data_IF_407134925683
#
_entry.id   IF_407134925683
#
_cell.length_a   1.000
_cell.length_b   1.000
_cell.length_c   1.000
_cell.angle_alpha   90.00
_cell.angle_beta   90.00
_cell.angle_gamma   90.00
#
_symmetry.space_group_name_H-M   'P 1'
#
loop_
_entity.id
_entity.type
_entity.pdbx_description
1 polymer ?
#
# COMPACT_ATOMS: atom_id res chain seq x y z
N UNK A 1 9.07 12.31 -7.60
CA UNK A 1 10.56 11.61 -6.83
C UNK A 1 10.32 9.92 -6.83
N UNK A 2 10.90 8.96 -8.52
CA UNK A 2 10.77 7.73 -8.75
C UNK A 2 11.54 6.95 -7.63
N UNK A 3 10.75 6.18 -6.48
CA UNK A 3 11.35 5.40 -5.91
C UNK A 3 12.11 4.40 -6.14
N UNK A 4 12.09 3.74 -7.33
CA UNK A 4 13.21 2.63 -8.15
C UNK A 4 14.60 3.41 -8.45
N UNK A 5 14.57 4.58 -8.78
CA UNK A 5 15.62 5.40 -9.67
C UNK A 5 16.24 6.76 -8.97
N UNK A 6 15.61 6.89 -7.81
CA UNK A 6 15.64 7.86 -7.06
C UNK A 6 15.96 9.30 -8.20
N UNK A 7 14.94 9.57 -9.43
CA UNK A 7 14.77 10.79 -10.34
C UNK A 7 13.89 11.59 -9.72
N UNK A 8 13.98 12.65 -9.70
CA UNK A 8 13.34 13.75 -9.07
C UNK A 8 13.00 14.81 -10.52
N UNK A 9 11.47 14.67 -11.10
CA UNK A 9 11.41 15.57 -11.87
C UNK A 9 10.27 16.92 -10.87
N UNK A 10 10.66 17.53 -11.32
CA UNK A 10 10.17 19.53 -10.75
C UNK A 10 9.88 20.31 -11.63
N UNK A 11 8.98 21.22 -11.27
CA UNK A 11 8.42 22.23 -12.38
C UNK A 11 9.13 23.51 -11.90
N UNK A 12 10.14 24.43 -12.63
CA UNK A 12 10.49 25.56 -12.48
C UNK A 12 9.50 26.75 -13.30
N UNK A 13 8.23 27.39 -12.80
CA UNK A 13 7.55 28.07 -13.60
C UNK A 13 6.98 27.16 -14.82
N UNK A 14 6.86 27.11 -16.00
CA UNK A 14 6.25 26.53 -17.30
C UNK A 14 7.54 25.17 -17.47
N UNK A 15 8.55 25.42 -16.93
CA UNK A 15 10.07 24.30 -17.15
C UNK A 15 10.01 23.06 -16.17
N UNK A 16 10.16 22.18 -17.00
CA UNK A 16 10.09 20.56 -16.31
C UNK A 16 11.75 20.22 -16.34
N UNK A 17 12.20 19.98 -15.43
CA UNK A 17 13.69 20.18 -14.58
C UNK A 17 13.56 18.34 -14.41
N UNK A 18 14.53 17.86 -14.57
CA UNK A 18 14.75 16.06 -14.53
C UNK A 18 16.09 15.75 -13.98
N UNK A 19 16.20 15.10 -12.98
CA UNK A 19 17.34 14.72 -12.35
C UNK A 19 17.51 13.75 -10.97
N UNK A 20 18.64 13.30 -10.53
CA UNK A 20 18.54 12.71 -9.40
C UNK A 20 18.79 13.59 -8.47
N UNK A 21 18.44 13.00 -7.28
CA UNK A 21 18.42 13.93 -5.75
C UNK A 21 20.38 14.17 -5.27
N UNK A 22 20.98 15.88 -5.64
CA UNK A 22 22.02 15.44 -6.10
C UNK A 22 22.85 14.35 -4.16
N UNK A 23 24.01 14.26 -4.30
CA UNK A 23 24.56 13.24 -3.31
C UNK A 23 23.82 11.95 -2.52
N UNK A 24 22.47 11.37 -2.88
CA UNK A 24 21.58 11.10 -2.32
C UNK A 24 21.98 9.60 -3.10
N UNK A 25 22.28 9.15 -3.74
CA UNK A 25 22.41 7.99 -5.00
C UNK A 25 21.10 6.89 -4.46
N UNK A 26 21.29 5.60 -4.90
CA UNK A 26 20.20 4.96 -5.15
C UNK A 26 19.74 4.84 -3.52
N UNK A 27 18.10 4.06 -3.49
CA UNK A 27 18.20 3.53 -1.97
C UNK A 27 18.75 2.51 -1.63
N UNK A 28 19.19 2.36 -0.48
CA UNK A 28 19.84 1.05 0.13
C UNK A 28 18.86 -0.15 0.17
N UNK A 29 20.12 -1.18 0.40
CA UNK A 29 19.16 -2.50 -0.03
C UNK A 29 17.75 -2.73 0.83
N UNK A 30 17.33 -1.46 1.94
CA UNK A 30 16.12 -1.94 2.31
C UNK A 30 15.26 -1.09 2.02
N UNK A 31 15.52 -0.40 0.76
CA UNK A 31 14.60 0.67 0.30
C UNK A 31 14.78 2.25 0.38
N UNK A 32 15.72 2.44 1.30
CA UNK A 32 15.54 3.56 2.29
C UNK A 32 16.65 4.86 1.68
N UNK A 33 16.15 6.35 1.71
CA UNK A 33 17.27 7.25 1.68
C UNK A 33 17.61 7.70 2.68
N UNK A 34 19.36 7.80 2.19
CA UNK A 34 19.80 8.29 3.28
C UNK A 34 20.43 9.78 3.37
N UNK A 35 20.06 10.43 4.28
CA UNK A 35 20.43 11.93 4.16
C UNK A 35 21.48 12.33 5.20
N UNK A 36 21.88 13.61 5.36
CA UNK A 36 22.72 14.30 6.24
C UNK A 36 21.60 14.93 7.49
N UNK A 37 20.56 15.75 6.22
CA UNK A 37 19.44 16.61 6.46
C UNK A 37 18.62 16.55 6.00
N UNK A 38 17.06 16.85 6.30
CA UNK A 38 16.37 17.14 5.38
C UNK A 38 15.18 18.52 5.38
N UNK A 39 15.42 18.95 3.85
CA UNK A 39 14.55 20.01 4.30
C UNK A 39 13.61 20.15 2.68
N UNK A 40 12.23 20.33 2.94
CA UNK A 40 11.06 20.55 1.77
C UNK A 40 10.81 21.78 2.26
N UNK A 41 11.00 23.11 1.75
CA UNK A 41 10.65 24.18 1.55
C UNK A 41 9.37 24.61 1.55
N UNK A 42 8.60 25.81 1.81
CA UNK A 42 7.25 26.07 1.60
C UNK A 42 7.05 26.53 -0.18
N UNK A 43 5.77 25.68 0.02
CA UNK A 43 5.22 26.13 -0.75
C UNK A 43 5.65 24.67 -2.09
N UNK A 44 6.99 23.95 -1.66
CA UNK A 44 7.22 22.75 -2.33
C UNK A 44 6.08 21.50 -2.30
N UNK A 45 5.60 20.70 -3.43
CA UNK A 45 4.89 19.74 -3.13
C UNK A 45 5.83 18.43 -3.53
N UNK A 46 6.13 17.14 -2.56
CA UNK A 46 7.06 15.99 -3.22
C UNK A 46 5.98 15.17 -3.29
N UNK A 47 5.85 14.95 -4.44
CA UNK A 47 5.23 13.58 -4.32
C UNK A 47 6.36 12.33 -4.93
N UNK A 48 5.42 11.39 -5.03
CA UNK A 48 6.17 9.97 -5.39
C UNK A 48 5.50 9.07 -6.56
N UNK A 49 6.08 8.52 -7.51
CA UNK A 49 5.81 7.40 -8.03
C UNK A 49 6.39 6.01 -7.48
N UNK A 50 5.73 5.08 -7.41
CA UNK A 50 5.83 3.86 -6.76
C UNK A 50 6.98 2.79 -7.61
N UNK A 51 7.70 2.43 -7.11
CA UNK A 51 8.52 1.71 -7.50
C UNK A 51 7.32 0.29 -7.94
N UNK A 52 8.53 -0.65 -8.93
CA UNK A 52 7.80 -2.12 -8.90
C UNK A 52 7.63 -2.75 -7.91
N UNK A 53 8.79 -2.22 -6.51
CA UNK A 53 7.95 -3.58 -5.78
C UNK A 53 7.33 -2.88 -4.65
N UNK A 54 6.45 -1.73 -4.59
CA UNK A 54 5.67 -1.27 -4.00
C UNK A 54 5.88 -0.79 -2.37
N UNK A 55 7.36 -0.23 -2.66
CA UNK A 55 7.69 -0.12 -1.48
C UNK A 55 7.30 0.96 -0.76
N UNK A 56 7.29 1.45 0.62
CA UNK A 56 6.80 2.46 1.33
C UNK A 56 8.04 3.64 1.01
N UNK A 57 7.45 4.86 1.14
CA UNK A 57 9.11 6.13 1.55
C UNK A 57 9.33 5.75 2.31
N UNK A 58 10.89 5.84 2.68
CA UNK A 58 11.50 5.34 3.58
C UNK A 58 12.63 6.92 3.72
N UNK A 59 12.76 7.85 4.89
CA UNK A 59 13.57 8.48 4.65
C UNK A 59 14.27 8.73 6.15
N UNK A 60 15.94 8.49 5.92
CA UNK A 60 16.34 8.67 7.26
C UNK A 60 17.70 9.73 6.87
N UNK A 61 17.12 10.41 8.23
CA UNK A 61 18.45 11.78 8.09
C UNK A 61 19.31 11.62 9.76
N UNK A 62 20.18 11.81 9.38
CA UNK A 62 21.54 12.09 10.31
C UNK A 62 21.18 13.15 11.68
N UNK A 63 20.55 14.36 10.80
CA UNK A 63 20.40 15.43 11.78
C UNK A 63 19.11 15.81 11.62
N UNK A 64 18.50 16.96 11.52
CA UNK A 64 16.93 17.83 11.49
C UNK A 64 16.23 16.93 10.45
N UNK A 65 15.35 16.98 10.06
CA UNK A 65 14.11 16.75 8.76
C UNK A 65 12.76 17.91 9.44
N UNK A 66 13.22 19.01 7.94
CA UNK A 66 11.96 20.39 8.17
C UNK A 66 11.23 19.71 6.83
N UNK A 67 10.04 20.08 7.28
CA UNK A 67 8.86 19.96 6.40
C UNK A 67 7.93 20.91 6.33
N UNK A 68 8.37 22.08 5.60
CA UNK A 68 7.60 23.35 5.65
C UNK A 68 6.38 23.56 4.54
N UNK A 69 7.16 22.87 3.27
CA UNK A 69 5.63 22.07 2.13
C UNK A 69 4.97 21.31 2.64
N UNK A 70 4.45 20.41 1.47
CA UNK A 70 3.44 18.96 1.35
C UNK A 70 4.45 18.08 1.01
N UNK A 71 4.45 17.27 1.75
CA UNK A 71 4.75 15.62 1.77
C UNK A 71 3.74 14.79 1.21
N UNK A 72 3.89 14.31 0.20
CA UNK A 72 2.43 13.58 -0.45
C UNK A 72 2.74 12.05 -0.86
N UNK A 73 1.83 11.10 -0.39
CA UNK A 73 1.84 9.80 -0.89
C UNK A 73 0.38 9.08 -0.65
N UNK A 74 -0.26 10.22 -1.24
CA UNK A 74 -1.78 10.02 -1.44
C UNK A 74 -1.82 8.66 -2.65
N UNK A 75 -3.19 7.85 -2.75
CA UNK A 75 -3.84 7.22 -3.21
C UNK A 75 -4.02 8.02 -4.46
N UNK A 76 -4.34 7.50 -5.93
CA UNK A 76 -4.71 8.38 -6.90
C UNK A 76 -6.47 8.15 -6.63
N UNK A 77 -6.99 9.10 -7.47
CA UNK A 77 -8.67 9.23 -7.47
C UNK A 77 -8.53 7.93 -8.32
N UNK A 78 -10.34 7.33 -8.96
CA UNK A 78 -10.17 6.48 -9.79
C UNK A 78 -10.72 7.19 -11.36
N UNK A 79 -10.30 7.25 -12.44
CA UNK A 79 -10.67 7.82 -14.10
C UNK A 79 -11.38 6.62 -14.34
N UNK A 80 -12.82 7.55 -14.45
CA UNK A 80 -13.62 6.75 -15.37
C UNK A 80 -13.59 5.23 -14.70
N UNK A 81 -13.60 4.12 -15.80
CA UNK A 81 -13.79 2.56 -15.09
C UNK A 81 -12.23 1.96 -14.72
N UNK A 82 -11.23 2.90 -14.88
CA UNK A 82 -10.45 2.77 -14.12
C UNK A 82 -10.19 2.92 -12.66
N UNK A 83 -9.62 1.75 -12.26
CA UNK A 83 -9.25 1.99 -10.45
C UNK A 83 -7.87 2.92 -10.30
N UNK A 84 -8.15 3.70 -9.36
CA UNK A 84 -7.20 4.37 -8.79
C UNK A 84 -5.66 3.68 -8.64
N UNK A 85 -4.63 4.15 -8.64
CA UNK A 85 -3.63 4.02 -8.54
C UNK A 85 -2.97 4.08 -6.90
N UNK A 86 -2.52 3.21 -6.20
CA UNK A 86 -2.16 3.35 -4.93
C UNK A 86 -0.91 4.16 -4.80
N UNK A 87 -0.83 4.76 -3.50
CA UNK A 87 0.28 5.41 -2.95
C UNK A 87 1.10 4.63 -3.09
N UNK A 88 2.93 5.03 -2.74
CA UNK A 88 3.92 4.38 -2.54
C UNK A 88 3.83 3.44 -1.25
N UNK A 89 3.97 1.83 -0.92
CA UNK A 89 3.10 0.92 -0.49
C UNK A 89 1.86 0.96 -0.47
N UNK A 90 0.91 1.54 -0.81
CA UNK A 90 -0.18 1.37 -0.91
C UNK A 90 -1.04 0.95 -2.20
N UNK A 91 -2.24 0.17 -2.25
CA UNK A 91 -2.43 -0.41 -3.49
C UNK A 91 -3.55 -0.31 -4.40
N UNK A 92 -3.64 -0.28 -5.57
CA UNK A 92 -4.87 0.11 -6.66
C UNK A 92 -6.08 -0.46 -5.79
N UNK A 93 -6.77 0.55 -6.53
CA UNK A 93 -8.35 0.39 -6.42
C UNK A 93 -9.07 -0.85 -7.79
N UNK A 94 -10.34 -1.24 -7.67
CA UNK A 94 -10.70 -2.13 -8.71
C UNK A 94 -11.14 -1.07 -10.00
N UNK A 95 -11.32 -1.91 -11.00
CA UNK A 95 -11.77 -1.43 -12.03
C UNK A 95 -13.58 -1.43 -12.30
N UNK A 96 -14.06 -0.54 -12.82
CA UNK A 96 -15.31 -0.42 -13.05
C UNK A 96 -16.04 -1.78 -13.76
N UNK A 97 -16.72 -1.83 -14.02
CA UNK A 97 -17.46 -2.94 -15.62
C UNK A 97 -17.55 -2.39 -16.42
N UNK A 98 -17.31 -3.09 -17.59
CA UNK A 98 -16.98 -2.43 -19.01
C UNK A 98 -18.42 -2.16 -19.64
N UNK A 99 -19.33 -2.85 -19.42
CA UNK A 99 -20.82 -2.90 -19.87
C UNK A 99 -21.86 -2.98 -18.67
N UNK A 100 -23.12 -2.58 -19.23
CA UNK A 100 -24.39 -2.70 -17.90
C UNK A 100 -24.72 -3.73 -17.19
N UNK A 101 -24.01 -4.91 -17.93
CA UNK A 101 -24.10 -6.29 -17.09
C UNK A 101 -22.68 -6.80 -16.69
N UNK A 102 -21.54 -6.14 -16.74
CA UNK A 102 -20.55 -6.21 -16.09
C UNK A 102 -20.23 -5.85 -14.51
N UNK A 103 -19.68 -7.29 -13.74
CA UNK A 103 -19.42 -6.39 -12.38
C UNK A 103 -18.41 -5.92 -12.40
N UNK A 104 -18.11 -5.04 -11.40
CA UNK A 104 -16.67 -4.11 -11.00
C UNK A 104 -15.74 -5.16 -10.32
N UNK A 105 -14.81 -5.08 -10.21
CA UNK A 105 -13.53 -5.94 -9.91
C UNK A 105 -13.25 -5.28 -8.21
N UNK A 106 -12.71 -6.18 -7.53
CA UNK A 106 -12.33 -5.34 -5.60
C UNK A 106 -11.14 -5.23 -6.15
N UNK A 107 -10.52 -4.02 -5.46
CA UNK A 107 -9.33 -3.52 -4.99
C UNK A 107 -8.20 -4.27 -4.33
N UNK A 108 -7.38 -3.72 -4.75
CA UNK A 108 -6.12 -4.57 -4.23
C UNK A 108 -5.64 -4.44 -2.94
N UNK A 109 -4.86 -5.30 -2.46
CA UNK A 109 -3.87 -5.08 -1.04
C UNK A 109 -5.21 -5.88 -0.24
N UNK A 110 -4.32 -6.41 1.18
CA UNK A 110 -5.16 -7.62 2.27
C UNK A 110 -6.45 -6.94 2.85
N UNK A 111 -7.17 -5.73 2.66
CA UNK A 111 -7.93 -5.43 2.84
C UNK A 111 -9.14 -4.63 1.50
N UNK A 112 -8.63 -4.91 0.11
CA UNK A 112 -9.21 -4.16 -0.67
C UNK A 112 -10.68 -4.23 -0.33
N UNK A 113 -11.49 -3.56 -1.00
CA UNK A 113 -12.85 -3.49 -1.37
C UNK A 113 -13.70 -3.99 -2.35
N UNK A 114 -14.68 -5.07 -1.56
CA UNK A 114 -15.75 -6.06 -3.15
C UNK A 114 -16.18 -5.12 -4.15
N UNK A 115 -16.45 -5.41 -5.15
CA UNK A 115 -16.48 -5.02 -6.19
C UNK A 115 -17.65 -5.26 -6.60
N UNK A 116 -18.57 -4.14 -7.14
CA UNK A 116 -20.10 -3.65 -7.41
C UNK A 116 -20.33 -5.30 -8.27
N UNK A 117 -21.72 -5.87 -7.72
CA UNK A 117 -22.13 -7.24 -8.37
C UNK A 117 -23.14 -6.84 -9.30
N UNK A 118 -24.05 -6.02 -8.85
CA UNK A 118 -25.05 -5.78 -9.93
C UNK A 118 -25.95 -4.21 -9.25
N UNK A 119 -26.89 -3.92 -9.29
CA UNK A 119 -27.76 -2.01 -9.42
C UNK A 119 -27.97 -2.42 -8.03
N UNK A 120 -28.21 -3.88 -7.11
CA UNK A 120 -28.03 -3.35 -5.72
C UNK A 120 -27.11 -3.86 -4.94
N UNK A 121 -26.13 -4.44 -5.61
CA UNK A 121 -24.97 -4.95 -4.84
C UNK A 121 -23.63 -3.70 -4.91
N UNK A 122 -23.35 -2.79 -4.14
CA UNK A 122 -22.16 -1.56 -4.49
C UNK A 122 -21.01 -2.07 -4.33
N UNK A 123 -20.39 -1.56 -4.99
CA UNK A 123 -18.92 -1.63 -4.33
C UNK A 123 -18.32 -1.19 -2.88
N UNK A 124 -17.28 -1.89 -2.27
CA UNK A 124 -16.89 -1.30 -0.90
C UNK A 124 -15.76 -0.69 -0.87
N UNK A 125 -15.62 0.30 0.41
CA UNK A 125 -13.93 0.89 0.23
C UNK A 125 -13.58 -0.04 0.50
N UNK A 126 -11.81 0.42 0.55
CA UNK A 126 -10.51 -0.21 1.16
C UNK A 126 -10.30 -0.28 2.09
N UNK A 127 -10.05 -1.54 3.08
CA UNK A 127 -9.82 -1.60 4.50
C UNK A 127 -8.32 -1.02 4.18
N UNK A 128 -7.57 -0.91 6.40
CA UNK A 128 -6.23 -0.79 5.98
C UNK A 128 -5.89 -1.77 7.21
N UNK A 129 -5.03 -2.58 6.60
CA UNK A 129 -4.04 -3.56 7.28
C UNK A 129 -2.92 -2.67 8.30
N UNK A 130 -3.06 -3.19 9.30
CA UNK A 130 -1.62 -2.87 10.79
C UNK A 130 -1.64 -4.61 11.08
N UNK A 131 -0.11 -4.79 10.79
CA UNK A 131 0.86 -5.94 10.95
C UNK A 131 0.74 -6.13 12.53
N UNK A 132 0.51 -4.37 13.19
CA UNK A 132 0.98 -4.35 14.69
C UNK A 132 1.13 -2.77 14.84
N UNK A 133 1.15 -1.74 16.63
CA UNK A 133 0.91 -0.80 16.72
C UNK A 133 1.94 -0.41 16.74
N UNK A 134 4.09 -1.19 16.11
CA UNK A 134 4.78 -0.23 15.70
C UNK A 134 4.61 0.00 14.33
N UNK A 135 3.94 0.01 13.59
CA UNK A 135 3.77 0.19 11.86
C UNK A 135 4.93 -0.73 11.59
N UNK A 136 5.39 -2.09 11.66
CA UNK A 136 6.56 -2.73 11.23
C UNK A 136 5.86 -4.26 10.97
N UNK A 137 5.61 -4.53 9.75
CA UNK A 137 5.93 -3.81 8.56
C UNK A 137 5.04 -3.01 8.10
N UNK A 138 5.83 -1.52 7.23
CA UNK A 138 5.14 -0.47 7.07
C UNK A 138 3.93 -0.96 6.36
N UNK A 139 2.95 -0.67 5.89
CA UNK A 139 1.70 -1.02 4.60
C UNK A 139 1.41 0.42 4.74
N UNK A 140 0.68 0.41 3.14
CA UNK A 140 -0.25 1.76 2.60
C UNK A 140 -1.61 0.95 2.97
N UNK A 141 -2.64 1.94 2.30
CA UNK A 141 -3.58 1.58 2.46
C UNK A 141 -4.02 0.73 1.61
N UNK A 142 -5.27 -0.55 1.41
CA UNK A 142 -5.96 -1.19 0.22
C UNK A 142 -6.73 -0.13 -0.17
N UNK A 143 -7.12 -0.55 -1.72
CA UNK A 143 -7.56 -0.07 -2.72
C UNK A 143 -9.64 -0.53 -2.74
N UNK A 144 -10.34 0.44 -2.92
CA UNK A 144 -11.62 0.70 -3.11
C UNK A 144 -12.24 -0.23 -4.21
N UNK A 145 -13.20 -1.19 -4.06
CA UNK A 145 -13.58 -1.98 -5.27
C UNK A 145 -14.44 -1.08 -6.21
N UNK A 146 -14.42 -1.16 -7.40
CA UNK A 146 -15.07 -0.72 -8.98
C UNK A 146 -16.23 -0.81 -8.72
N UNK A 147 -16.99 -0.19 -9.45
CA UNK A 147 -18.48 -0.07 -9.75
C UNK A 147 -19.15 -0.95 -10.71
N UNK A 148 -20.46 -1.32 -10.38
CA UNK A 148 -21.43 -2.45 -11.49
C UNK A 148 -21.35 -1.48 -12.59
N UNK A 149 -21.55 -1.88 -14.15
CA UNK A 149 -21.87 -1.52 -14.89
C UNK A 149 -23.14 -0.85 -15.47
N UNK A 150 -23.51 -1.43 -15.18
CA UNK A 150 -25.43 -1.04 -14.89
C UNK A 150 -25.70 0.23 -14.17
N UNK A 151 -24.57 0.98 -13.32
CA UNK A 151 -24.79 2.07 -12.22
C UNK A 151 -23.78 3.22 -12.85
N UNK A 152 -23.05 3.13 -13.99
CA UNK A 152 -22.29 4.21 -14.29
C UNK A 152 -21.16 4.18 -13.15
N UNK A 153 -20.18 2.55 -13.72
CA UNK A 153 -19.03 2.10 -13.76
C UNK A 153 -18.29 3.14 -13.46
N UNK A 154 -17.32 3.68 -11.99
CA UNK A 154 -16.31 4.45 -11.85
C UNK A 154 -15.16 3.44 -10.77
N UNK A 155 -14.25 3.03 -11.60
CA UNK A 155 -12.98 2.45 -10.65
C UNK A 155 -13.26 3.28 -9.71
N UNK A 156 -12.49 2.21 -8.48
CA UNK A 156 -12.44 2.14 -6.73
C UNK A 156 -11.52 2.64 -6.79
N UNK A 157 -11.02 3.55 -5.52
CA UNK A 157 -9.77 4.90 -5.25
C UNK A 157 -8.97 3.91 -4.80
N UNK A 158 -7.40 4.63 -5.26
CA UNK A 158 -6.52 3.69 -5.06
C UNK A 158 -6.31 4.13 -2.72
N UNK A 159 -5.65 2.94 -2.57
CA UNK A 159 -5.32 3.66 -0.83
C UNK A 159 -3.88 4.28 -0.81
N UNK A 160 -3.98 5.03 0.14
CA UNK A 160 -2.88 5.86 0.38
C UNK A 160 -1.13 5.05 0.56
N UNK A 161 -0.85 5.74 0.57
CA UNK A 161 0.72 5.72 1.01
C UNK A 161 1.35 5.07 2.41
N UNK A 162 2.68 4.57 2.49
CA UNK A 162 2.95 4.62 3.64
C UNK A 162 4.82 5.25 3.73
N UNK A 163 4.08 5.94 4.93
CA UNK A 163 6.13 6.79 4.45
C UNK A 163 6.53 6.49 6.07
N UNK A 164 7.64 6.07 6.10
CA UNK A 164 8.56 6.35 6.73
C UNK A 164 9.66 7.75 7.17
N UNK A 165 9.46 8.50 8.27
CA UNK A 165 10.73 9.34 8.36
C UNK A 165 11.24 9.22 9.32
N UNK A 166 12.29 8.99 9.75
CA UNK A 166 12.88 8.90 10.79
C UNK A 166 14.36 9.91 10.88
N UNK A 167 14.59 10.49 11.98
CA UNK A 167 15.85 11.44 12.38
C UNK A 167 16.46 11.48 13.79
N UNK A 168 17.95 11.59 13.75
CA UNK A 168 17.97 11.55 15.19
C UNK A 168 18.26 12.92 16.29
N UNK A 169 17.56 13.93 14.78
CA UNK A 169 17.71 15.10 15.77
C UNK A 169 16.01 15.75 15.89
N UNK A 170 15.64 16.47 15.35
CA UNK A 170 14.72 17.18 15.08
C UNK A 170 13.31 16.82 14.10
N UNK A 171 12.38 16.26 14.09
CA UNK A 171 11.28 16.19 13.00
C UNK A 171 10.48 17.64 13.03
N UNK A 172 10.39 18.75 12.08
CA UNK A 172 10.00 19.73 12.33
C UNK A 172 8.78 19.94 10.72
N UNK A 173 7.15 19.84 11.27
CA UNK A 173 6.60 19.79 10.64
C UNK A 173 5.48 20.85 10.58
N UNK A 174 5.81 22.07 9.46
CA UNK A 174 4.48 23.15 9.72
C UNK A 174 3.91 23.30 8.34
N UNK A 175 4.29 22.55 7.08
CA UNK A 175 3.58 22.09 6.28
C UNK A 175 2.63 21.29 6.54
N UNK A 176 2.77 20.10 5.57
CA UNK A 176 1.82 18.53 5.52
C UNK A 176 2.40 17.32 5.32
N UNK A 177 1.86 16.72 5.57
CA UNK A 177 2.13 15.21 5.27
C UNK A 177 0.71 14.69 4.88
N UNK A 178 0.75 14.07 3.67
CA UNK A 178 -0.61 13.74 3.35
C UNK A 178 -0.16 12.04 2.72
N UNK A 179 -1.23 11.15 3.17
CA UNK A 179 -1.37 9.63 3.07
C UNK A 179 -2.96 8.94 2.68
N UNK A 180 -3.55 10.06 2.06
CA UNK A 180 -4.88 10.10 1.88
C UNK A 180 -5.16 8.76 1.13
N UNK A 181 -6.31 8.17 0.71
CA UNK A 181 -6.80 7.13 -0.36
C UNK A 181 -7.33 7.87 -1.29
N UNK A 182 -7.42 7.55 -2.36
CA UNK A 182 -7.73 8.01 -3.82
C UNK A 182 -9.64 8.06 -3.71
N UNK A 183 -10.15 9.59 -4.05
CA UNK A 183 -11.73 9.20 -4.44
C UNK A 183 -11.87 8.69 -5.40
N UNK A 184 -13.72 8.14 -4.98
CA UNK A 184 -14.19 7.17 -6.12
C UNK A 184 -15.45 7.23 -5.09
N UNK A 185 -16.94 6.23 -5.94
CA UNK A 185 -17.91 6.26 -5.01
C UNK A 185 -17.02 4.49 -4.34
N UNK A 186 -16.49 4.04 -4.49
CA UNK A 186 -15.47 2.95 -3.61
C UNK A 186 -14.36 3.83 -3.27
N UNK A 187 -14.33 4.30 -1.96
CA UNK A 187 -12.87 4.81 -1.88
C UNK A 187 -12.03 4.37 -1.31
N UNK A 188 -10.70 4.20 -1.80
CA UNK A 188 -9.24 3.95 -0.78
C UNK A 188 -9.17 4.33 0.56
N UNK A 189 -8.63 3.23 1.40
CA UNK A 189 -8.40 3.49 2.77
C UNK A 189 -7.32 4.54 2.52
N UNK A 190 -7.09 5.07 3.54
CA UNK A 190 -5.84 6.06 3.96
C UNK A 190 -4.43 5.24 4.43
N UNK A 191 -3.74 5.53 4.34
CA UNK A 191 -2.19 4.84 4.00
C UNK A 191 -1.80 5.21 6.01
N UNK A 192 -0.36 4.79 5.93
CA UNK A 192 0.11 4.91 7.19
C UNK A 192 1.71 5.68 7.15
N UNK A 193 1.55 6.65 8.47
CA UNK A 193 2.76 8.00 8.86
C UNK A 193 2.91 7.15 10.28
N UNK A 194 4.61 6.58 9.75
CA UNK A 194 5.64 6.44 10.98
C UNK A 194 6.56 7.49 11.05
N UNK A 195 6.77 8.28 12.53
CA UNK A 195 7.86 8.96 12.20
C UNK A 195 8.69 9.33 13.65
N UNK A 196 10.10 9.08 13.51
CA UNK A 196 10.86 8.51 14.50
C UNK A 196 12.03 9.82 14.81
N UNK A 197 12.18 10.59 15.84
CA UNK A 197 13.26 11.50 16.34
C UNK A 197 13.07 11.76 17.73
N UNK A 198 14.51 12.51 18.16
CA UNK A 198 14.77 12.87 19.42
C UNK A 198 13.48 13.73 19.71
N UNK A 199 13.26 14.85 18.44
CA UNK A 199 11.75 15.66 19.12
C UNK A 199 11.02 16.13 17.85
N UNK A 200 9.82 15.96 18.30
CA UNK A 200 8.68 16.00 16.77
C UNK A 200 7.87 17.10 17.39
N UNK A 201 7.89 18.01 16.56
CA UNK A 201 7.01 19.65 16.53
C UNK A 201 7.01 20.31 15.54
N UNK A 202 6.10 20.88 15.39
CA UNK A 202 5.75 21.96 14.45
C UNK A 202 3.76 22.57 14.85
N UNK A 203 3.46 22.75 13.63
CA UNK A 203 1.30 23.07 13.46
C UNK A 203 1.03 22.43 12.54
N UNK A 204 1.87 22.09 11.55
CA UNK A 204 1.52 21.29 9.93
C UNK A 204 0.23 20.05 10.25
N UNK A 205 -0.17 19.93 9.49
CA UNK A 205 -1.04 18.75 9.05
C UNK A 205 -0.59 17.37 9.14
N UNK A 206 -0.72 16.46 9.64
CA UNK A 206 -0.32 14.95 9.07
C UNK A 206 -1.66 14.26 8.59
N UNK A 207 -2.23 14.06 7.69
CA UNK A 207 -3.45 13.47 7.37
C UNK A 207 -3.39 12.31 6.51
N UNK A 208 -4.10 11.12 7.26
CA UNK A 208 -4.31 10.00 6.85
C UNK A 208 -5.74 9.63 6.45
N UNK A 209 -6.67 10.52 5.80
CA UNK A 209 -7.99 9.90 6.21
C UNK A 209 -8.27 8.93 4.76
N UNK A 210 -9.13 8.18 4.61
CA UNK A 210 -9.78 7.84 3.85
C UNK A 210 -10.03 8.98 2.07
N UNK A 211 -10.58 8.24 1.53
CA UNK A 211 -10.95 9.20 -0.17
C UNK A 211 -11.81 9.21 0.00
N UNK A 212 -12.41 10.83 -0.41
CA UNK A 212 -14.08 11.04 -0.54
C UNK A 212 -14.17 9.86 -1.31
N UNK A 213 -15.61 9.54 -0.59
CA UNK A 213 -16.80 8.29 -0.79
C UNK A 213 -18.48 9.06 -1.91
N UNK A 214 -18.62 8.52 -3.09
CA UNK A 214 -20.14 9.28 -3.73
C UNK A 214 -20.90 8.36 -3.23
N UNK A 215 -21.26 7.73 -2.02
CA UNK A 215 -22.71 7.21 -1.70
C UNK A 215 -22.49 7.26 -0.43
N UNK A 216 -23.91 7.59 0.13
CA UNK A 216 -24.58 7.81 1.42
C UNK A 216 -23.91 7.27 2.29
N UNK A 217 -23.44 5.87 2.01
CA UNK A 217 -23.41 4.78 3.53
C UNK A 217 -21.68 4.57 3.73
N UNK A 218 -21.12 4.95 4.85
CA UNK A 218 -19.74 4.58 5.67
C UNK A 218 -19.32 3.67 5.06
N UNK A 219 -20.16 2.07 4.34
CA UNK A 219 -19.82 1.05 3.83
C UNK A 219 -18.81 1.20 2.40
N UNK A 220 -19.14 1.87 2.13
CA UNK A 220 -18.49 2.69 0.14
C UNK A 220 -17.39 3.83 0.83
N UNK A 221 -16.90 3.96 2.06
CA UNK A 221 -15.91 5.23 2.04
C UNK A 221 -15.02 4.21 2.68
N UNK A 222 -13.83 3.98 2.37
CA UNK A 222 -12.60 3.70 2.88
C UNK A 222 -12.56 3.43 4.34
N UNK A 223 -11.47 2.92 4.73
CA UNK A 223 -10.95 3.23 6.34
C UNK A 223 -10.11 4.10 6.47
N UNK A 224 -9.75 4.91 7.37
CA UNK A 224 -9.08 5.93 8.06
C UNK A 224 -7.59 5.04 8.41
N UNK A 225 -6.64 6.00 7.84
CA UNK A 225 -5.10 5.94 8.17
C UNK A 225 -4.62 5.29 9.20
N UNK A 226 -3.42 4.86 9.57
CA UNK A 226 -2.33 4.96 10.59
C UNK A 226 -1.46 6.15 10.93
N UNK A 227 -1.29 6.62 12.04
CA UNK A 227 -0.10 7.56 12.48
C UNK A 227 0.56 6.66 13.54
N UNK A 228 1.93 7.15 13.82
CA UNK A 228 2.65 6.68 14.78
C UNK A 228 3.76 7.80 14.72
N UNK A 229 3.86 7.60 16.22
CA UNK A 229 5.19 8.94 16.59
C UNK A 229 5.98 8.53 17.17
N UNK A 230 7.34 8.49 17.36
CA UNK A 230 7.91 7.93 18.52
C UNK A 230 9.35 8.69 18.80
N UNK A 231 9.25 9.56 19.49
CA UNK A 231 10.06 10.25 20.42
C UNK A 231 10.05 11.16 21.71
N UNK A 232 11.61 11.32 22.25
CA UNK A 232 11.52 11.68 23.58
C UNK A 232 11.10 12.83 24.21
N UNK A 233 10.62 13.79 22.61
CA UNK A 233 9.57 15.14 23.13
C UNK A 233 8.59 15.07 21.85
N UNK A 234 7.27 14.48 22.09
CA UNK A 234 6.34 14.96 21.16
C UNK A 234 5.46 16.01 21.10
N UNK A 235 5.85 17.07 20.45
CA UNK A 235 5.17 18.22 20.83
C UNK A 235 3.89 18.26 19.82
N UNK A 236 3.49 17.42 19.02
CA UNK A 236 2.97 17.60 17.20
C UNK A 236 1.59 17.23 17.39
N UNK A 237 0.42 17.63 17.20
CA UNK A 237 -0.78 16.84 17.75
C UNK A 237 -1.33 17.47 16.55
N UNK A 238 -1.65 17.73 15.69
CA UNK A 238 -2.04 18.02 14.43
C UNK A 238 -2.70 16.65 13.40
N UNK A 239 -3.02 15.73 13.85
CA UNK A 239 -3.33 14.80 13.13
C UNK A 239 -4.46 14.17 13.17
N UNK A 240 -5.31 14.19 11.92
CA UNK A 240 -6.77 14.29 10.71
C UNK A 240 -6.61 12.52 9.68
N UNK A 241 -7.82 12.05 10.28
CA UNK A 241 -7.95 10.97 9.13
C UNK A 241 -7.38 9.78 9.67
N UNK A 242 -7.44 9.95 11.34
CA UNK A 242 -6.88 8.63 11.73
C UNK A 242 -7.75 7.55 12.26
N UNK A 243 -7.76 6.34 12.06
CA UNK A 243 -8.68 5.45 13.19
C UNK A 243 -7.97 5.10 14.18
N UNK A 244 -6.78 4.77 14.14
CA UNK A 244 -5.55 4.46 15.37
C UNK A 244 -4.64 5.53 15.15
N UNK A 245 -4.20 6.57 16.36
CA UNK A 245 -3.10 7.05 16.70
C UNK A 245 -2.35 6.46 17.72
N UNK A 246 -1.09 6.27 17.74
CA UNK A 246 -0.27 5.29 18.41
C UNK A 246 1.32 6.43 19.19
N UNK A 247 1.62 6.53 20.14
CA UNK A 247 2.54 7.47 20.64
C UNK A 247 3.60 6.75 21.93
N UNK A 248 4.16 7.14 21.65
CA UNK A 248 5.83 6.05 22.39
C UNK A 248 6.59 7.39 23.23
N UNK A 249 7.06 7.48 24.13
CA UNK A 249 8.26 8.51 24.10
C UNK A 249 9.84 7.59 24.07
N UNK A 250 9.71 6.55 23.57
CA UNK A 250 11.07 5.74 23.74
C UNK A 250 11.18 5.54 21.70
N UNK A 251 12.17 6.29 21.30
CA UNK A 251 12.40 6.07 19.95
C UNK A 251 12.73 4.73 19.76
N UNK A 252 12.11 4.00 18.99
CA UNK A 252 13.34 2.84 18.36
C UNK A 252 13.77 2.57 17.33
N UNK A 253 14.69 1.47 16.79
CA UNK A 253 15.14 1.43 15.90
C UNK A 253 14.12 1.86 14.75
N UNK A 254 14.47 2.46 13.36
CA UNK A 254 13.96 2.78 12.45
C UNK A 254 13.87 1.49 11.43
N UNK A 255 14.31 0.99 11.14
CA UNK A 255 14.10 -0.54 11.08
C UNK A 255 14.30 -1.86 11.95
N UNK A 256 13.24 -2.98 11.72
CA UNK A 256 13.87 -4.07 12.81
C UNK A 256 15.13 -4.72 12.86
N UNK A 257 15.65 -5.17 14.42
CA UNK A 257 16.90 -5.77 13.77
C UNK A 257 16.55 -6.81 12.82
N UNK A 258 18.07 -7.23 12.20
CA UNK A 258 18.38 -8.77 11.76
C UNK A 258 17.08 -9.73 11.91
N UNK A 259 16.37 -10.19 11.17
CA UNK A 259 15.62 -11.02 11.42
C UNK A 259 13.82 -10.55 11.19
N UNK A 260 13.37 -9.92 10.75
CA UNK A 260 12.16 -9.47 10.49
C UNK A 260 11.66 -10.55 10.29
N UNK A 261 10.30 -10.75 10.49
CA UNK A 261 9.19 -11.56 10.37
C UNK A 261 8.95 -11.23 8.70
N UNK A 262 8.94 -12.35 7.77
CA UNK A 262 8.20 -11.75 6.38
C UNK A 262 7.66 -12.99 6.17
N UNK A 263 6.53 -12.77 5.36
CA UNK A 263 6.11 -14.01 4.11
C UNK A 263 5.70 -13.21 2.79
N UNK A 264 6.00 -14.50 1.67
CA UNK A 264 5.33 -14.00 0.50
C UNK A 264 5.39 -14.99 -0.78
N UNK A 265 5.22 -14.88 -1.93
CA UNK A 265 4.79 -16.06 -2.73
C UNK A 265 6.58 -15.93 -3.36
N UNK A 266 6.45 -17.33 -3.03
CA UNK A 266 8.20 -17.58 -3.56
C UNK A 266 7.39 -18.45 -5.73
N UNK A 267 6.59 -19.24 -5.25
CA UNK A 267 5.93 -19.86 -7.15
C UNK A 267 5.02 -19.63 -6.99
N UNK A 268 4.41 -19.47 -8.49
CA UNK A 268 3.25 -20.66 -8.65
C UNK A 268 3.29 -22.14 -9.33
N UNK A 269 2.71 -22.85 -9.30
CA UNK A 269 2.71 -23.89 -10.13
C UNK A 269 1.20 -24.42 -11.20
N UNK A 270 1.09 -24.50 -12.30
CA UNK A 270 0.21 -24.38 -12.63
C UNK A 270 0.40 -25.57 -13.61
N UNK A 271 -0.35 -26.58 -13.69
CA UNK A 271 -0.36 -27.87 -14.75
C UNK A 271 1.01 -28.52 -15.24
N UNK A 272 1.68 -28.51 -13.64
CA UNK A 272 3.27 -29.18 -13.68
C UNK A 272 4.16 -28.00 -14.32
N UNK A 273 3.94 -26.81 -14.61
CA UNK A 273 4.51 -25.93 -14.63
C UNK A 273 4.87 -24.88 -13.68
N UNK A 274 5.62 -24.51 -13.02
CA UNK A 274 6.16 -24.09 -11.96
C UNK A 274 7.33 -22.53 -12.54
N UNK A 275 6.22 -21.68 -12.10
CA UNK A 275 6.59 -19.96 -12.18
C UNK A 275 7.54 -19.99 -10.76
N UNK A 276 9.01 -19.42 -10.76
CA UNK A 276 9.57 -18.92 -9.71
C UNK A 276 9.48 -17.47 -9.90
N UNK A 277 9.03 -16.93 -8.67
CA UNK A 277 9.01 -15.93 -8.38
C UNK A 277 10.49 -15.30 -8.05
N UNK A 278 11.04 -13.97 -8.52
CA UNK A 278 12.24 -13.45 -7.63
C UNK A 278 11.65 -11.90 -6.41
N UNK A 279 12.72 -12.53 -5.94
CA UNK A 279 12.29 -11.43 -4.15
C UNK A 279 11.77 -9.95 -4.91
N UNK A 280 10.73 -9.69 -4.57
CA UNK A 280 10.42 -8.46 -4.14
C UNK A 280 9.46 -7.70 -5.25
N UNK A 281 8.66 -9.14 -6.02
CA UNK A 281 7.38 -8.79 -6.93
C UNK A 281 6.37 -8.27 -5.87
N UNK A 282 5.74 -6.88 -6.35
CA UNK A 282 4.99 -6.80 -5.65
C UNK A 282 4.28 -5.69 -6.16
N UNK A 283 3.05 -5.22 -6.44
CA UNK A 283 2.14 -4.48 -6.89
C UNK A 283 1.91 -4.60 -8.35
N UNK A 284 0.67 -3.81 -9.06
CA UNK A 284 0.43 -3.87 -10.07
C UNK A 284 1.13 -3.91 -10.96
N UNK A 285 1.98 -3.96 -12.39
CA UNK A 285 2.78 -4.25 -13.17
C UNK A 285 2.36 -4.66 -14.14
N UNK A 286 2.56 -3.92 -15.49
CA UNK A 286 2.11 -4.11 -16.64
C UNK A 286 4.04 -3.94 -17.82
N UNK A 287 4.17 -5.46 -18.21
CA UNK A 287 3.68 -6.90 -18.35
C UNK A 287 3.02 -7.22 -16.80
N UNK A 288 2.02 -8.04 -16.47
CA UNK A 288 1.95 -8.90 -15.24
C UNK A 288 3.34 -9.64 -14.51
N UNK A 289 3.60 -10.31 -13.78
CA UNK A 289 4.75 -10.80 -12.76
C UNK A 289 4.85 -12.18 -13.59
N UNK A 290 3.86 -12.48 -13.33
CA UNK A 290 3.91 -14.39 -14.26
C UNK A 290 2.57 -13.71 -15.33
N UNK A 291 2.85 -14.85 -16.59
CA UNK A 291 2.06 -14.96 -17.22
C UNK A 291 1.74 -16.96 -17.44
N UNK A 292 0.54 -17.49 -17.49
CA UNK A 292 0.29 -18.71 -17.58
C UNK A 292 0.16 -19.11 -19.25
N UNK A 293 0.81 -20.23 -19.29
CA UNK A 293 0.63 -20.65 -20.42
C UNK A 293 -0.87 -21.13 -21.08
N UNK A 294 -1.41 -21.30 -20.36
CA UNK A 294 -3.09 -21.38 -20.98
C UNK A 294 -3.96 -21.49 -19.86
N UNK A 295 -5.22 -21.11 -19.69
CA UNK A 295 -6.34 -20.79 -19.04
C UNK A 295 -6.28 -22.02 -17.88
N UNK A 296 -5.53 -21.94 -16.97
CA UNK A 296 -6.12 -22.80 -15.68
C UNK A 296 -7.47 -22.19 -14.83
N UNK A 297 -8.13 -23.39 -14.13
CA UNK A 297 -9.23 -23.16 -13.23
C UNK A 297 -8.52 -23.45 -11.85
N UNK A 298 -7.52 -24.11 -11.57
CA UNK A 298 -6.53 -24.28 -9.84
C UNK A 298 -5.14 -24.06 -10.58
N UNK A 299 -4.57 -23.54 -9.28
CA UNK A 299 -3.04 -23.14 -9.39
C UNK A 299 -2.37 -23.86 -7.83
N UNK A 300 -1.45 -24.22 -8.08
CA UNK A 300 -0.89 -24.09 -6.16
C UNK A 300 0.07 -22.74 -6.14
N UNK A 301 -0.34 -21.90 -5.15
CA UNK A 301 0.64 -20.60 -4.97
C UNK A 301 1.43 -21.70 -3.68
N UNK A 302 2.55 -21.47 -3.91
CA UNK A 302 3.94 -21.91 -2.86
C UNK A 302 4.37 -20.43 -1.99
N UNK A 303 4.33 -20.38 -1.15
CA UNK A 303 4.87 -19.24 0.30
C UNK A 303 6.22 -20.08 0.75
N UNK A 304 6.91 -18.78 0.88
CA UNK A 304 8.10 -19.08 1.73
C UNK A 304 8.06 -17.11 2.97
N UNK A 305 8.86 -18.09 4.38
CA UNK A 305 8.93 -17.72 5.24
C UNK A 305 9.87 -17.39 5.88
N UNK A 306 10.28 -16.30 6.83
CA UNK A 306 11.34 -16.19 7.22
C UNK A 306 11.20 -15.32 9.07
N UNK A 307 11.86 -16.38 9.73
CA UNK A 307 11.75 -15.55 11.32
C UNK A 307 9.74 -15.76 11.37
N UNK A 308 9.20 -16.68 11.30
CA UNK A 308 7.74 -16.91 11.41
C UNK A 308 8.13 -18.15 12.42
N UNK A 309 7.32 -18.14 13.14
CA UNK A 309 6.62 -19.51 13.94
C UNK A 309 6.08 -20.83 13.01
N UNK A 310 6.49 -21.77 13.44
CA UNK A 310 6.30 -23.17 12.75
C UNK A 310 4.76 -23.25 12.56
N UNK A 311 3.99 -23.63 11.93
CA UNK A 311 2.38 -23.72 12.06
C UNK A 311 1.32 -22.54 12.28
N UNK A 312 2.64 -21.40 11.67
CA UNK A 312 1.66 -20.25 11.68
C UNK A 312 0.90 -20.71 10.60
N UNK A 313 -0.97 -20.11 10.69
CA UNK A 313 -1.63 -19.91 9.20
C UNK A 313 -1.35 -18.36 8.87
N UNK A 314 -1.80 -18.79 7.38
CA UNK A 314 -1.63 -17.61 6.63
C UNK A 314 -2.40 -17.88 6.03
N UNK A 315 -3.14 -16.49 4.61
CA UNK A 315 -3.90 -16.70 3.85
C UNK A 315 -3.60 -16.04 2.55
N UNK A 316 -3.97 -16.70 1.60
CA UNK A 316 -3.38 -16.03 0.00
C UNK A 316 -4.85 -15.37 -0.32
N UNK A 317 -5.05 -14.32 -0.69
CA UNK A 317 -5.84 -13.34 -1.52
C UNK A 317 -5.58 -13.35 -2.74
N UNK A 318 -6.75 -13.85 -3.41
CA UNK A 318 -6.74 -13.45 -5.50
C UNK A 318 -8.05 -12.46 -5.59
N UNK A 319 -7.18 -11.43 -6.12
CA UNK A 319 -8.45 -10.18 -6.43
C UNK A 319 -8.36 -9.98 -7.91
N UNK A 320 -9.17 -10.11 -8.81
CA UNK A 320 -9.41 -9.97 -9.68
C UNK A 320 -9.50 -8.16 -10.41
N UNK A 321 -8.40 -8.15 -11.45
CA UNK A 321 -7.76 -7.08 -11.88
C UNK A 321 -9.10 -6.45 -12.82
N UNK A 322 -9.88 -6.99 -13.59
CA UNK A 322 -10.96 -6.69 -14.67
C UNK A 322 -12.00 -7.27 -14.34
N UNK A 323 -13.06 -6.51 -14.54
CA UNK A 323 -14.26 -6.58 -14.26
C UNK A 323 -14.75 -7.46 -15.21
N UNK A 324 -14.39 -8.36 -16.45
CA UNK A 324 -15.06 -9.35 -17.17
C UNK A 324 -15.23 -11.16 -16.31
N UNK A 325 -14.42 -11.16 -15.12
CA UNK A 325 -14.33 -12.19 -14.55
C UNK A 325 -16.10 -12.21 -13.84
N UNK A 326 -16.57 -13.81 -14.38
CA UNK A 326 -17.82 -13.94 -13.03
C UNK A 326 -17.38 -13.84 -11.96
N UNK A 327 -16.14 -13.46 -11.04
CA UNK A 327 -15.66 -13.50 -9.78
C UNK A 327 -15.23 -12.23 -9.30
N UNK A 328 -16.84 -11.24 -9.19
CA UNK A 328 -16.42 -10.07 -8.55
C UNK A 328 -15.97 -9.43 -6.84
N UNK A 329 -15.43 -10.39 -6.37
CA UNK A 329 -14.81 -10.52 -5.16
C UNK A 329 -13.66 -11.14 -4.71
N UNK A 330 -12.50 -10.63 -4.35
CA UNK A 330 -11.56 -11.08 -3.96
C UNK A 330 -12.23 -12.70 -2.69
N UNK A 331 -11.23 -13.76 -3.37
CA UNK A 331 -11.52 -14.71 -2.83
C UNK A 331 -10.75 -15.06 -2.02
N UNK A 332 -10.00 -15.66 -0.79
CA UNK A 332 -9.28 -16.12 0.46
C UNK A 332 -9.08 -17.62 -0.20
N UNK A 333 -7.81 -18.04 0.45
CA UNK A 333 -7.40 -18.90 0.76
C UNK A 333 -6.65 -19.44 1.54
N UNK A 334 -6.93 -20.35 3.26
CA UNK A 334 -5.90 -20.28 4.11
C UNK A 334 -4.94 -21.39 3.56
N UNK A 335 -3.97 -21.31 4.16
CA UNK A 335 -2.94 -21.98 4.77
C UNK A 335 -2.10 -22.05 5.64
N UNK A 336 -1.49 -23.29 5.87
CA UNK A 336 -0.50 -23.56 6.91
C UNK A 336 1.14 -23.54 6.83
N UNK A 337 1.97 -22.56 7.82
CA UNK A 337 3.13 -22.74 7.00
C UNK A 337 3.55 -24.21 7.91
N UNK A 338 4.79 -25.15 7.28
CA UNK A 338 5.35 -26.56 7.64
C UNK A 338 5.95 -25.95 9.54
N UNK A 339 6.26 -26.86 9.96
CA UNK A 339 6.87 -27.12 11.62
C UNK A 339 7.75 -26.07 11.56
N UNK A 340 8.81 -25.83 10.55
CA UNK A 340 9.68 -24.64 10.61
C UNK A 340 9.41 -23.25 10.63
N UNK A 341 8.01 -23.09 10.16
CA UNK A 341 7.87 -21.69 9.62
C UNK A 341 8.62 -21.42 8.40
N UNK A 342 9.34 -21.86 7.56
CA UNK A 342 9.43 -21.77 6.48
C UNK A 342 9.06 -21.77 4.89
N UNK A 343 7.87 -22.25 4.77
CA UNK A 343 7.28 -23.13 3.81
C UNK A 343 6.04 -23.87 4.09
N UNK A 344 4.73 -23.26 2.93
CA UNK A 344 3.61 -23.57 3.34
C UNK A 344 2.74 -23.51 1.41
N UNK A 345 2.20 -24.33 1.02
CA UNK A 345 1.41 -23.96 -0.37
C UNK A 345 -0.08 -23.79 0.00
N UNK A 346 -0.96 -23.52 -1.02
CA UNK A 346 -2.11 -23.04 -1.13
C UNK A 346 -2.53 -23.73 -2.33
N UNK A 347 -3.41 -24.43 -2.49
CA UNK A 347 -4.29 -25.08 -3.90
C UNK A 347 -5.68 -23.82 -3.68
N UNK A 348 -5.22 -23.28 -4.78
CA UNK A 348 -6.48 -22.34 -5.59
C UNK A 348 -7.29 -23.08 -6.21
N UNK A 349 -8.73 -23.02 -6.11
CA UNK A 349 -9.22 -24.12 -6.81
C UNK A 349 -10.73 -23.32 -7.49
N UNK A 350 -10.30 -22.11 -8.14
CA UNK A 350 -11.24 -20.93 -8.47
C UNK A 350 -10.58 -19.36 -9.08
N UNK A 351 -9.36 -19.68 -10.23
CA UNK A 351 -9.10 -18.63 -10.23
C UNK A 351 -9.77 -18.09 -11.32
N UNK A 352 -9.96 -16.68 -11.23
CA UNK A 352 -10.72 -15.83 -12.38
C UNK A 352 -9.99 -16.31 -13.71
N UNK A 353 -10.99 -15.65 -14.92
CA UNK A 353 -10.31 -15.60 -16.25
C UNK A 353 -9.58 -14.10 -15.93
N UNK A 354 -8.61 -13.92 -16.76
CA UNK A 354 -7.92 -12.61 -16.65
C UNK A 354 -6.79 -12.36 -15.95
N UNK A 355 -6.47 -10.93 -15.81
CA UNK A 355 -5.41 -10.70 -14.96
C UNK A 355 -5.92 -10.54 -13.16
N UNK A 356 -4.97 -11.35 -12.34
CA UNK A 356 -5.83 -11.00 -10.62
C UNK A 356 -4.34 -10.71 -10.11
N UNK A 357 -4.28 -10.18 -9.01
CA UNK A 357 -3.48 -10.14 -7.93
C UNK A 357 -3.92 -10.77 -6.96
N UNK A 358 -2.14 -11.56 -6.96
CA UNK A 358 -2.37 -12.37 -5.63
C UNK A 358 -1.41 -11.86 -4.43
N UNK A 359 -1.87 -11.95 -2.97
CA UNK A 359 -1.65 -11.15 -1.95
C UNK A 359 -1.60 -12.51 -1.16
N UNK A 360 -0.30 -12.09 -0.18
CA UNK A 360 -0.30 -13.56 1.20
C UNK A 360 0.22 -12.71 2.25
N UNK A 361 -0.60 -12.77 3.10
CA UNK A 361 -0.53 -12.34 4.69
C UNK A 361 -0.27 -13.19 5.56
N UNK A 362 -0.35 -13.06 6.93
CA UNK A 362 -0.39 -14.06 7.87
C UNK A 362 0.00 -13.06 9.50
N UNK A 363 -0.64 -13.03 10.33
CA UNK A 363 -0.81 -12.26 11.51
C UNK A 363 -0.39 -13.66 12.71
N UNK A 364 0.34 -13.11 13.58
CA UNK A 364 1.12 -14.10 14.77
C UNK A 364 1.32 -13.10 15.37
N UNK A 365 1.60 -14.08 17.13
CA UNK A 365 2.39 -13.13 18.10
C UNK A 365 3.91 -13.47 17.81
N UNK A 366 4.84 -12.31 17.95
CA UNK A 366 6.13 -12.76 17.59
C UNK A 366 6.54 -13.04 19.27
N UNK A 367 7.16 -13.81 19.00
CA UNK A 367 7.89 -14.26 20.61
C UNK A 367 8.51 -13.34 21.31
#
# INVERSE_FOLDING_TARGET
MDLGTGELTYKNGTTVITGTFPGVGLPDTKGAYNFTSFYLGTGITLSFKADRLNRPVQFLTQLDATILGTFNVNGSNAIGIAGGAGGPGGYTGGSGGTSSTTAGSPGAGPLGGDGGASTSIYPKGGGLFKANQQLIPLYGGSGGGGGFGGNGANGGGGGGGALLLASSGTITITGSINAKGGESSASGSGGAVRLIANTITGTGAINVSYGPCGYYSSTYCGSSGYVRTEATQNLHTNISGTSDYSRTTTPTAAFPATGVPSIRVSSINASGTTVTLSNGTGGLVTPPDVTLPSFQTSIVVNVVATNVPGNTPFTVRVAPVDGTSNIYKATTYPGTLDVTGKTGSVTITTLPAGTSVINVFSTFLAP
#
